data_IF_217601102403
#
_entry.id   IF_217601102403
#
_cell.length_a   1.000
_cell.length_b   1.000
_cell.length_c   1.000
_cell.angle_alpha   90.00
_cell.angle_beta   90.00
_cell.angle_gamma   90.00
#
_symmetry.space_group_name_H-M   'P 1'
#
loop_
_entity.id
_entity.type
_entity.pdbx_description
1 polymer ?
#
# COMPACT_ATOMS: atom_id res chain seq x y z
N UNK A 1 -6.80 8.77 -13.41
CA UNK A 1 -5.91 7.72 -13.63
C UNK A 1 -6.03 7.30 -11.94
N UNK A 2 -6.43 6.23 -11.48
CA UNK A 2 -6.11 6.06 -10.44
C UNK A 2 -4.28 6.37 -9.75
N UNK A 3 -4.90 6.23 -8.44
CA UNK A 3 -3.56 6.59 -7.57
C UNK A 3 -2.17 5.20 -7.23
N UNK A 4 -1.79 5.36 -6.75
CA UNK A 4 -0.23 4.40 -6.58
C UNK A 4 -1.07 4.08 -5.84
N UNK A 5 -1.36 4.16 -4.98
CA UNK A 5 -2.23 3.93 -3.44
C UNK A 5 -3.42 3.31 -3.89
N UNK A 6 -4.60 4.11 -4.78
CA UNK A 6 -5.44 3.46 -4.91
C UNK A 6 -5.37 1.93 -5.38
N UNK A 7 -4.38 1.72 -7.01
CA UNK A 7 -4.08 0.44 -7.24
C UNK A 7 -3.90 -0.45 -5.98
N UNK A 8 -2.71 -0.21 -5.82
CA UNK A 8 -2.02 -1.12 -4.29
C UNK A 8 -3.30 -1.78 -3.49
N UNK A 9 -4.38 -0.60 -2.87
CA UNK A 9 -5.06 -0.87 -1.97
C UNK A 9 -6.29 -1.81 -2.83
N UNK A 10 -6.74 -1.76 -4.33
CA UNK A 10 -7.23 -2.67 -5.15
C UNK A 10 -7.13 -4.47 -4.76
N UNK A 11 -5.20 -4.23 -5.36
CA UNK A 11 -4.90 -5.48 -5.75
C UNK A 11 -4.28 -6.29 -3.76
N UNK A 12 -3.89 -5.43 -2.94
CA UNK A 12 -3.60 -5.98 -1.38
C UNK A 12 -4.83 -6.49 -0.88
N UNK A 13 -5.82 -5.37 -0.96
CA UNK A 13 -6.60 -5.83 -0.04
C UNK A 13 -8.11 -6.42 -0.59
N UNK A 14 -8.06 -7.26 -1.52
CA UNK A 14 -8.64 -8.15 -2.35
C UNK A 14 -7.70 -9.60 -2.26
N UNK A 15 -6.46 -9.64 -2.21
CA UNK A 15 -5.93 -10.82 -2.10
C UNK A 15 -5.52 -11.17 -0.40
N UNK A 16 -6.05 -10.43 0.79
CA UNK A 16 -5.58 -10.21 1.88
C UNK A 16 -6.29 -10.05 3.36
N UNK A 17 -6.53 -10.62 3.41
CA UNK A 17 -7.65 -10.01 5.14
C UNK A 17 -6.97 -8.97 5.78
N UNK A 18 -5.83 -8.13 5.17
CA UNK A 18 -5.28 -7.21 5.86
C UNK A 18 -5.82 -6.01 5.01
N UNK A 19 -5.66 -4.56 5.40
CA UNK A 19 -5.87 -3.53 5.57
C UNK A 19 -5.28 -2.51 5.18
N UNK A 20 -4.63 -0.90 4.58
CA UNK A 20 -4.12 0.01 4.45
C UNK A 20 -4.72 1.04 5.62
N UNK A 21 -4.05 0.88 6.37
CA UNK A 21 -5.01 2.21 7.73
C UNK A 21 -3.99 3.57 7.32
N UNK A 22 -2.97 3.63 6.70
CA UNK A 22 -2.34 5.42 6.52
C UNK A 22 -1.35 4.90 5.21
N UNK A 23 -1.23 6.13 4.91
CA UNK A 23 -0.33 5.95 3.80
C UNK A 23 0.41 7.27 3.60
N UNK A 24 1.96 7.28 3.12
CA UNK A 24 2.73 8.68 3.13
C UNK A 24 3.29 8.61 1.68
N UNK A 25 2.91 9.52 0.89
CA UNK A 25 3.79 9.66 -0.25
C UNK A 25 4.85 11.01 0.04
N UNK A 26 6.30 10.24 -0.29
CA UNK A 26 7.69 11.57 0.01
C UNK A 26 7.58 12.35 -0.97
N UNK A 27 8.48 13.41 -1.25
CA UNK A 27 8.70 14.07 -2.30
C UNK A 27 9.32 13.20 -3.38
N UNK A 28 10.29 12.15 -2.99
CA UNK A 28 10.95 11.40 -4.12
C UNK A 28 9.89 10.56 -5.21
N UNK A 29 8.62 10.38 -4.42
CA UNK A 29 7.81 9.94 -5.05
C UNK A 29 7.43 8.14 -4.27
N UNK A 30 7.95 8.41 -3.55
CA UNK A 30 7.98 6.81 -2.77
C UNK A 30 6.92 6.58 -2.08
N UNK A 31 6.07 5.84 -2.17
CA UNK A 31 4.63 5.33 -1.12
C UNK A 31 5.57 4.70 -0.13
N UNK A 32 4.73 5.29 0.91
CA UNK A 32 4.77 4.28 2.31
C UNK A 32 3.61 3.81 3.19
N UNK A 33 2.87 2.35 3.02
CA UNK A 33 1.65 2.63 3.91
C UNK A 33 1.91 1.45 5.01
N UNK A 34 0.70 1.84 5.84
CA UNK A 34 0.75 1.03 7.26
C UNK A 34 -0.29 0.16 7.21
N UNK A 35 -0.09 -1.02 7.02
CA UNK A 35 -1.35 -2.73 7.17
C UNK A 35 -1.11 -2.72 8.74
N UNK A 36 -2.72 -2.92 8.84
CA UNK A 36 -3.71 -3.26 9.86
C UNK A 36 -4.39 -4.62 9.55
N UNK A 37 -4.22 -5.48 10.13
CA UNK A 37 -5.26 -6.59 10.55
C UNK A 37 -6.64 -6.60 10.90
N UNK A 38 -7.58 -7.35 10.43
CA UNK A 38 -9.11 -7.22 10.51
C UNK A 38 -9.78 -6.46 11.33
N UNK A 39 -8.68 -6.55 12.35
CA UNK A 39 -9.42 -5.94 14.17
C UNK A 39 -8.79 -4.84 14.15
N UNK A 40 -8.27 -3.82 13.62
CA UNK A 40 -7.82 -2.66 13.33
C UNK A 40 -6.13 -2.56 14.00
N UNK A 41 -5.17 -3.69 14.21
CA UNK A 41 -4.11 -4.18 14.83
C UNK A 41 -3.33 -3.55 13.91
N UNK A 42 -2.40 -2.40 13.66
CA UNK A 42 -0.94 -2.79 13.17
C UNK A 42 0.03 -3.56 13.14
N UNK A 43 0.22 -4.00 11.88
CA UNK A 43 1.32 -4.91 12.04
C UNK A 43 2.76 -4.83 11.38
N UNK A 44 2.89 -4.46 10.28
CA UNK A 44 3.69 -3.92 9.62
C UNK A 44 3.70 -2.68 8.70
N UNK A 45 4.82 -2.41 7.95
CA UNK A 45 4.27 -1.41 6.83
C UNK A 45 4.84 -1.48 5.78
N UNK A 46 4.64 -0.92 4.26
CA UNK A 46 5.45 -1.86 3.36
C UNK A 46 5.57 -0.12 2.27
N UNK A 47 6.65 -0.43 1.72
CA UNK A 47 7.37 0.70 0.92
C UNK A 47 6.41 -0.05 -0.69
N UNK A 48 5.79 0.75 -1.43
CA UNK A 48 5.12 0.88 -2.52
C UNK A 48 5.81 1.22 -3.32
N UNK A 49 6.11 1.02 -4.38
CA UNK A 49 6.78 1.53 -5.81
C UNK A 49 6.11 0.95 -6.99
N UNK A 50 5.86 1.83 -8.25
CA UNK A 50 5.70 1.39 -9.79
C UNK A 50 7.38 1.21 -10.25
N UNK A 51 7.15 0.29 -10.95
CA UNK A 51 8.48 0.12 -11.92
C UNK A 51 8.13 -0.47 -13.28
N UNK A 52 8.33 0.24 -14.66
CA UNK A 52 7.86 -0.54 -15.86
C UNK A 52 6.17 -0.55 -15.80
N UNK A 53 5.15 0.43 -14.77
CA UNK A 53 3.81 -0.03 -15.16
C UNK A 53 3.22 -1.09 -13.59
N UNK A 54 4.57 -2.15 -13.38
CA UNK A 54 4.31 -2.77 -12.50
C UNK A 54 4.05 -2.47 -11.21
N UNK A 55 3.19 -2.68 -10.41
CA UNK A 55 3.34 -2.33 -8.80
C UNK A 55 3.96 -3.36 -7.87
N UNK A 56 4.65 -2.87 -7.22
CA UNK A 56 5.37 -4.21 -6.48
C UNK A 56 5.57 -3.48 -4.83
N UNK A 57 5.94 -4.02 -3.75
CA UNK A 57 6.28 -3.88 -2.35
C UNK A 57 6.96 -4.84 -1.75
N UNK A 58 7.67 -4.25 -0.76
CA UNK A 58 8.46 -4.78 0.38
C UNK A 58 8.65 -3.85 1.38
#
# INVERSE_FOLDING_TARGET
>A
MSSLLGRFKEIYESGTDFKVSWSNLDKDGNLTVGIVDKEGNEKFWLHVVERNGEIQWF
#
